data_IF_952816039497
#
_entry.id   IF_952816039497
#
_cell.length_a   1.000
_cell.length_b   1.000
_cell.length_c   1.000
_cell.angle_alpha   90.00
_cell.angle_beta   90.00
_cell.angle_gamma   90.00
#
_symmetry.space_group_name_H-M   'P 1'
#
loop_
_entity.id
_entity.type
_entity.pdbx_description
1 polymer ?
#
# COMPACT_ATOMS: atom_id res chain seq x y z
N UNK A 1 -5.00 -29.66 -16.02
CA UNK A 1 -6.88 -28.89 -16.05
C UNK A 1 -6.77 -27.07 -15.83
N UNK A 2 -7.26 -27.13 -17.31
CA UNK A 2 -7.41 -25.44 -17.25
C UNK A 2 -8.04 -24.85 -16.37
N UNK A 3 -8.24 -23.87 -15.98
CA UNK A 3 -8.95 -23.04 -14.92
C UNK A 3 -10.34 -22.96 -15.51
N UNK A 4 -11.45 -22.92 -15.09
CA UNK A 4 -13.25 -22.30 -15.67
C UNK A 4 -13.34 -20.94 -15.17
N UNK A 5 -14.42 -20.75 -15.92
CA UNK A 5 -15.16 -19.13 -15.20
C UNK A 5 -15.91 -18.83 -13.78
N UNK A 6 -16.11 -20.81 -13.48
CA UNK A 6 -16.48 -20.76 -11.80
C UNK A 6 -15.67 -20.93 -10.99
N UNK A 7 -14.76 -21.19 -11.64
CA UNK A 7 -13.01 -21.97 -9.94
C UNK A 7 -12.47 -20.00 -9.59
N UNK A 8 -12.82 -20.39 -8.32
CA UNK A 8 -12.54 -19.29 -7.09
C UNK A 8 -11.47 -18.61 -8.10
N UNK A 9 -11.25 -17.04 -8.14
CA UNK A 9 -10.01 -16.52 -8.08
C UNK A 9 -9.20 -16.47 -6.72
N UNK A 10 -9.77 -16.47 -5.81
CA UNK A 10 -9.07 -16.74 -4.53
C UNK A 10 -8.94 -17.79 -3.74
N UNK A 11 -7.67 -18.48 -3.30
CA UNK A 11 -7.75 -19.81 -2.58
C UNK A 11 -6.75 -19.54 -1.59
N UNK A 12 -6.79 -20.54 -0.33
CA UNK A 12 -5.44 -20.41 0.48
C UNK A 12 -4.36 -20.47 0.02
N UNK A 13 -3.64 -20.04 1.33
CA UNK A 13 -2.28 -20.64 0.89
C UNK A 13 -1.42 -20.22 -0.35
N UNK A 14 -1.76 -19.07 -1.27
CA UNK A 14 -1.50 -18.37 -1.89
C UNK A 14 -0.39 -17.61 -2.29
N UNK A 15 0.17 -17.46 -1.22
CA UNK A 15 1.73 -16.92 -0.65
C UNK A 15 2.25 -17.06 0.30
N UNK A 16 3.55 -17.77 0.88
CA UNK A 16 3.96 -17.72 2.09
C UNK A 16 4.10 -16.67 3.08
N UNK A 17 3.68 -17.05 4.28
CA UNK A 17 4.04 -16.10 5.28
C UNK A 17 5.37 -15.11 5.02
N UNK A 18 6.46 -14.97 4.53
CA UNK A 18 7.11 -14.02 4.50
C UNK A 18 6.77 -12.92 3.48
N UNK A 19 6.27 -13.48 2.07
CA UNK A 19 6.22 -12.90 1.12
C UNK A 19 5.01 -11.58 1.40
N UNK A 20 3.86 -12.02 2.52
CA UNK A 20 2.98 -11.15 2.91
C UNK A 20 4.21 -10.31 3.91
N UNK A 21 5.17 -10.31 4.28
CA UNK A 21 5.76 -9.04 5.47
C UNK A 21 6.60 -8.04 4.10
N UNK A 22 7.26 -8.59 3.04
CA UNK A 22 7.22 -8.06 1.96
C UNK A 22 6.48 -7.36 1.30
N UNK A 23 5.36 -7.94 0.76
CA UNK A 23 4.71 -7.30 -0.12
C UNK A 23 3.64 -6.15 0.90
N UNK A 24 3.71 -5.99 2.04
CA UNK A 24 2.94 -5.02 3.08
C UNK A 24 4.14 -3.84 3.39
N UNK A 25 5.55 -4.02 3.34
CA UNK A 25 6.17 -2.82 3.78
C UNK A 25 6.18 -1.76 2.80
N UNK A 26 6.65 -0.47 3.24
CA UNK A 26 6.42 1.08 2.57
C UNK A 26 6.95 0.74 1.16
N UNK A 27 5.41 1.36 0.14
CA UNK A 27 5.45 1.32 -1.37
C UNK A 27 6.55 2.73 -1.71
N UNK A 28 6.82 3.34 -0.66
CA UNK A 28 7.34 4.76 -1.03
C UNK A 28 8.36 4.68 0.24
N UNK A 29 9.16 5.23 -0.33
CA UNK A 29 10.67 6.02 0.61
C UNK A 29 9.56 7.27 1.76
N UNK A 30 9.78 7.80 2.65
CA UNK A 30 9.29 8.72 3.82
C UNK A 30 10.22 9.96 2.67
N UNK A 31 9.28 11.14 2.98
CA UNK A 31 9.29 12.34 2.72
C UNK A 31 10.90 12.63 2.79
N UNK A 32 11.84 13.49 1.94
CA UNK A 32 13.00 13.94 2.84
C UNK A 32 12.67 15.32 3.48
N UNK A 33 13.57 16.12 4.14
CA UNK A 33 13.22 17.16 5.23
C UNK A 33 12.78 18.18 4.49
N UNK A 34 13.28 18.73 2.68
CA UNK A 34 12.45 19.36 2.42
C UNK A 34 11.37 19.77 1.78
N UNK A 35 10.98 18.45 0.84
CA UNK A 35 9.82 17.90 1.00
C UNK A 35 8.52 17.94 1.78
N UNK A 36 8.68 17.36 3.06
CA UNK A 36 7.92 17.25 4.04
C UNK A 36 7.72 19.19 4.59
N UNK A 37 8.93 19.90 4.66
CA UNK A 37 8.37 21.56 4.74
C UNK A 37 7.52 22.11 3.57
N UNK A 38 7.78 21.37 2.49
CA UNK A 38 7.24 21.69 1.10
C UNK A 38 5.50 21.38 1.30
N UNK A 39 5.39 20.26 1.37
CA UNK A 39 4.26 19.49 1.92
C UNK A 39 3.15 20.35 2.85
N UNK A 40 4.33 20.42 3.95
CA UNK A 40 2.62 21.16 5.10
C UNK A 40 2.87 22.50 4.73
N UNK A 41 3.25 23.21 4.25
CA UNK A 41 3.35 24.83 3.51
C UNK A 41 2.07 25.02 2.93
N UNK A 42 1.76 24.13 1.94
CA UNK A 42 0.00 23.95 1.23
C UNK A 42 -0.75 23.40 2.28
N UNK A 43 -0.74 23.49 3.45
CA UNK A 43 -2.35 23.10 4.33
C UNK A 43 -2.49 24.39 4.61
N UNK A 44 -3.86 24.39 4.65
CA UNK A 44 -5.00 25.21 4.62
C UNK A 44 -5.31 25.96 6.35
N UNK A 45 -4.95 24.85 6.78
CA UNK A 45 -5.42 24.83 8.36
C UNK A 45 -7.20 25.10 8.64
N UNK A 46 -7.73 24.30 8.04
CA UNK A 46 -9.14 24.44 7.83
C UNK A 46 -9.51 23.99 9.25
N UNK A 47 -10.52 24.54 10.33
CA UNK A 47 -11.49 23.69 11.05
C UNK A 47 -12.00 22.50 11.00
N UNK A 48 -11.85 21.64 12.13
CA UNK A 48 -12.26 20.18 12.08
C UNK A 48 -11.93 19.67 10.56
N UNK A 49 -10.73 19.69 10.30
CA UNK A 49 -10.03 18.95 8.92
C UNK A 49 -9.86 17.39 9.56
#
# INVERSE_FOLDING_TARGET
>A
MSPSPLTPGVTAARLAPDEYAENFTDLHAPLDPHEAVVAADRCYFCHDA
#
